data_IF_335722897176
#
_entry.id   IF_335722897176
#
_cell.length_a   1.000
_cell.length_b   1.000
_cell.length_c   1.000
_cell.angle_alpha   90.00
_cell.angle_beta   90.00
_cell.angle_gamma   90.00
#
_symmetry.space_group_name_H-M   'P 1'
#
loop_
_entity.id
_entity.type
_entity.pdbx_description
1 polymer ?
#
# COMPACT_ATOMS: atom_id res chain seq x y z
N UNK A 1 -13.85 -5.00 -39.27
CA UNK A 1 -14.90 -5.94 -38.05
C UNK A 1 -15.70 -6.23 -39.86
N UNK A 2 -16.00 -7.62 -39.66
CA UNK A 2 -16.78 -8.21 -40.55
C UNK A 2 -17.32 -9.32 -39.28
N UNK A 3 -19.06 -8.78 -39.04
CA UNK A 3 -19.78 -9.44 -38.54
C UNK A 3 -20.65 -10.17 -39.19
N UNK A 4 -20.54 -11.82 -40.04
CA UNK A 4 -21.81 -12.57 -40.47
C UNK A 4 -22.23 -13.41 -39.15
N UNK A 5 -23.45 -12.91 -39.10
CA UNK A 5 -24.41 -13.61 -38.52
C UNK A 5 -25.39 -14.14 -39.29
N UNK A 6 -25.20 -16.04 -39.17
CA UNK A 6 -26.76 -16.33 -39.28
C UNK A 6 -26.66 -18.06 -38.28
N UNK A 7 -27.19 -17.29 -36.88
CA UNK A 7 -28.01 -18.46 -35.88
C UNK A 7 -27.18 -18.93 -35.00
N UNK A 8 -27.19 -18.13 -33.57
CA UNK A 8 -26.62 -18.73 -32.15
C UNK A 8 -25.60 -18.32 -31.76
N UNK A 9 -24.44 -18.27 -32.40
CA UNK A 9 -22.92 -17.78 -31.77
C UNK A 9 -21.73 -16.87 -32.88
N UNK A 10 -22.37 -16.06 -32.46
CA UNK A 10 -21.20 -15.06 -33.56
C UNK A 10 -19.80 -15.08 -32.51
N UNK A 11 -18.74 -16.18 -33.56
CA UNK A 11 -17.57 -15.88 -33.42
C UNK A 11 -16.72 -14.56 -33.61
N UNK A 12 -16.46 -13.91 -32.85
CA UNK A 12 -15.48 -12.69 -33.23
C UNK A 12 -13.79 -13.00 -33.77
N UNK A 13 -13.66 -12.57 -35.19
CA UNK A 13 -12.34 -13.27 -35.62
C UNK A 13 -11.40 -11.90 -35.36
N UNK A 14 -10.50 -11.69 -34.96
CA UNK A 14 -9.39 -10.37 -34.95
C UNK A 14 -8.07 -11.11 -35.99
N UNK A 15 -7.51 -10.07 -37.16
CA UNK A 15 -6.84 -10.97 -37.78
C UNK A 15 -5.76 -9.88 -37.40
N UNK A 16 -4.89 -10.51 -36.97
CA UNK A 16 -3.37 -10.11 -35.79
C UNK A 16 -2.31 -9.88 -37.17
N UNK A 17 -2.14 -8.91 -37.64
CA UNK A 17 -0.66 -9.06 -38.55
C UNK A 17 0.53 -8.47 -37.24
N UNK A 18 1.39 -9.66 -37.73
CA UNK A 18 2.90 -9.27 -37.05
C UNK A 18 3.77 -8.02 -37.85
N UNK A 19 3.65 -7.02 -37.09
CA UNK A 19 4.21 -5.55 -38.10
C UNK A 19 5.80 -6.06 -38.53
N UNK A 20 6.82 -7.04 -37.56
CA UNK A 20 7.69 -7.23 -37.89
C UNK A 20 7.99 -8.29 -38.93
N UNK A 21 7.51 -9.62 -38.69
CA UNK A 21 7.55 -10.63 -40.01
C UNK A 21 6.44 -10.75 -40.83
N UNK A 22 5.55 -9.80 -40.93
CA UNK A 22 4.74 -9.20 -42.08
C UNK A 22 3.86 -10.59 -42.21
N UNK A 23 3.60 -11.90 -41.50
CA UNK A 23 2.55 -12.65 -40.95
C UNK A 23 1.38 -12.13 -40.58
N UNK A 24 0.25 -12.79 -40.74
CA UNK A 24 -0.92 -12.38 -40.62
C UNK A 24 -1.48 -13.83 -39.69
N UNK A 25 -2.30 -13.99 -38.75
CA UNK A 25 -2.75 -14.95 -37.26
C UNK A 25 -4.33 -14.39 -37.75
N UNK A 26 -5.28 -15.16 -38.10
CA UNK A 26 -6.85 -15.38 -37.35
C UNK A 26 -7.26 -15.66 -36.14
N UNK A 27 -7.35 -15.17 -35.30
CA UNK A 27 -7.67 -15.24 -33.93
C UNK A 27 -9.11 -15.31 -33.93
N UNK A 28 -10.11 -16.34 -33.67
CA UNK A 28 -11.00 -16.73 -33.52
C UNK A 28 -11.55 -16.49 -32.25
N UNK A 29 -12.00 -15.51 -31.23
CA UNK A 29 -12.24 -15.22 -30.43
C UNK A 29 -13.79 -16.35 -30.12
N UNK A 30 -14.02 -17.66 -29.22
CA UNK A 30 -15.43 -17.87 -28.55
C UNK A 30 -15.64 -16.66 -27.56
N UNK A 31 -16.86 -16.43 -27.40
CA UNK A 31 -17.53 -15.74 -26.07
C UNK A 31 -16.89 -15.78 -24.81
N UNK A 32 -16.40 -17.40 -24.71
CA UNK A 32 -15.91 -17.88 -23.52
C UNK A 32 -14.22 -17.54 -23.26
N UNK A 33 -13.39 -16.85 -24.49
CA UNK A 33 -12.15 -16.69 -24.47
C UNK A 33 -11.91 -15.47 -24.41
N UNK A 34 -12.68 -14.41 -24.48
CA UNK A 34 -12.69 -12.70 -24.10
C UNK A 34 -12.83 -12.61 -22.16
N UNK A 35 -12.58 -13.15 -21.66
CA UNK A 35 -12.42 -13.31 -20.37
C UNK A 35 -11.41 -13.04 -19.51
N UNK A 36 -9.91 -14.10 -20.38
CA UNK A 36 -9.20 -13.96 -19.73
C UNK A 36 -7.98 -12.81 -20.21
N UNK A 37 -8.11 -12.00 -21.26
CA UNK A 37 -7.44 -10.39 -21.00
C UNK A 37 -7.96 -9.50 -20.19
N UNK A 38 -9.37 -8.90 -19.50
CA UNK A 38 -9.47 -8.58 -18.65
C UNK A 38 -8.89 -9.07 -17.32
N UNK A 39 -9.37 -10.19 -17.15
CA UNK A 39 -8.81 -10.40 -15.96
C UNK A 39 -7.63 -10.48 -15.59
N UNK A 40 -6.39 -10.66 -16.90
CA UNK A 40 -5.22 -10.84 -16.89
C UNK A 40 -4.53 -9.26 -16.55
N UNK A 41 -5.53 -8.15 -16.61
CA UNK A 41 -5.03 -6.90 -16.22
C UNK A 41 -5.53 -6.71 -14.86
N UNK A 42 -6.07 -7.29 -14.26
CA UNK A 42 -7.09 -7.03 -12.79
C UNK A 42 -6.02 -7.13 -11.79
N UNK A 43 -5.93 -6.31 -11.17
CA UNK A 43 -5.07 -6.25 -10.06
C UNK A 43 -5.22 -4.98 -8.55
N UNK A 44 -4.36 -4.79 -8.13
CA UNK A 44 -4.40 -3.78 -7.29
C UNK A 44 -2.90 -3.05 -7.02
N UNK A 45 -3.04 -2.17 -6.54
CA UNK A 45 -1.62 -1.14 -6.14
C UNK A 45 -1.86 -2.06 -4.54
N UNK A 46 -0.35 -2.14 -4.30
CA UNK A 46 0.14 -2.77 -3.09
C UNK A 46 1.28 -1.93 -2.78
N UNK A 47 1.97 -2.31 -1.41
CA UNK A 47 3.23 -1.58 -1.28
C UNK A 47 4.36 -2.48 -0.94
N UNK A 48 5.30 -2.46 -1.23
CA UNK A 48 6.97 -3.00 -0.80
C UNK A 48 7.91 -2.32 -0.19
N UNK A 49 8.02 -2.96 1.05
CA UNK A 49 9.14 -2.40 2.23
C UNK A 49 10.74 -2.65 1.43
N UNK A 50 11.21 -1.48 0.90
CA UNK A 50 12.19 -1.26 0.39
C UNK A 50 13.64 -0.76 0.54
N UNK A 51 13.32 0.01 1.72
CA UNK A 51 14.85 0.24 3.11
C UNK A 51 14.19 0.93 3.85
N UNK A 52 15.03 0.97 4.79
CA UNK A 52 14.98 1.74 6.57
C UNK A 52 15.73 3.21 6.14
N UNK A 53 15.43 4.01 5.90
CA UNK A 53 16.65 5.12 6.43
C UNK A 53 16.51 5.61 7.65
N UNK A 54 18.17 6.09 7.84
CA UNK A 54 18.61 6.34 9.16
C UNK A 54 19.04 7.25 9.05
N UNK A 55 19.08 8.72 10.09
CA UNK A 55 20.43 9.92 9.92
C UNK A 55 21.58 9.31 10.03
N UNK A 56 22.71 9.98 8.95
CA UNK A 56 23.42 9.94 8.53
C UNK A 56 24.84 9.05 9.90
N UNK A 57 24.77 9.69 11.06
CA UNK A 57 25.19 9.77 12.40
C UNK A 57 24.66 8.43 12.88
N UNK A 58 23.88 7.12 12.62
CA UNK A 58 23.68 6.16 13.16
C UNK A 58 24.41 4.91 12.23
N UNK A 59 25.90 4.53 12.67
CA UNK A 59 26.31 3.91 12.04
C UNK A 59 25.95 2.16 11.79
N UNK A 60 25.04 1.85 13.15
CA UNK A 60 24.70 0.55 12.97
C UNK A 60 23.80 -0.14 13.24
N UNK A 61 22.94 0.31 12.41
CA UNK A 61 21.44 -0.18 12.37
C UNK A 61 20.96 -1.24 11.26
N UNK A 62 22.27 -1.77 10.33
CA UNK A 62 21.29 -2.33 9.11
C UNK A 62 21.35 -3.58 9.44
N UNK A 63 20.07 -3.53 9.18
CA UNK A 63 19.48 -5.30 9.19
C UNK A 63 18.65 -5.33 7.91
N UNK A 64 18.82 -6.49 7.15
CA UNK A 64 18.09 -7.03 6.17
C UNK A 64 16.40 -6.86 6.23
N UNK A 65 15.70 -5.69 5.28
CA UNK A 65 14.31 -5.77 5.41
C UNK A 65 14.38 -7.45 4.79
N UNK A 66 13.13 -8.29 5.60
CA UNK A 66 12.91 -9.54 4.96
C UNK A 66 10.96 -9.46 4.90
N UNK A 67 10.97 -10.11 3.96
CA UNK A 67 9.34 -10.41 3.09
C UNK A 67 8.91 -11.76 3.97
N UNK A 68 7.68 -11.68 4.56
CA UNK A 68 6.65 -12.63 4.95
C UNK A 68 5.21 -12.50 4.47
N UNK A 69 5.33 -13.55 3.71
CA UNK A 69 3.87 -13.61 3.06
C UNK A 69 2.69 -14.22 3.86
N UNK A 70 1.73 -14.63 4.73
CA UNK A 70 0.76 -14.68 5.37
C UNK A 70 -0.92 -14.07 5.00
N UNK A 71 -1.56 -15.50 4.48
CA UNK A 71 -3.01 -15.18 4.04
C UNK A 71 -2.45 -14.14 2.90
N UNK A 72 -1.83 -14.36 1.78
CA UNK A 72 -1.61 -13.67 0.57
C UNK A 72 -1.27 -12.16 0.81
N UNK A 73 -1.04 -11.61 2.07
CA UNK A 73 -0.64 -10.24 2.32
C UNK A 73 0.74 -10.44 2.55
N UNK A 74 2.09 -9.51 2.09
CA UNK A 74 2.95 -9.38 2.10
C UNK A 74 3.19 -8.95 3.26
N UNK A 75 4.18 -9.01 4.11
CA UNK A 75 4.36 -8.10 5.82
C UNK A 75 6.10 -8.22 5.16
N UNK A 76 6.41 -7.02 5.86
CA UNK A 76 7.61 -6.41 5.77
C UNK A 76 8.51 -6.75 7.16
N UNK A 77 9.89 -7.16 7.32
CA UNK A 77 10.20 -7.35 8.95
C UNK A 77 11.51 -6.69 8.68
N UNK A 78 11.39 -5.88 9.85
CA UNK A 78 13.36 -5.29 9.83
C UNK A 78 13.24 -5.13 11.38
N UNK A 79 14.85 -5.93 11.91
CA UNK A 79 15.05 -5.86 13.20
C UNK A 79 16.68 -4.96 13.23
N UNK A 80 16.64 -4.39 14.50
CA UNK A 80 18.29 -3.35 14.52
C UNK A 80 18.08 -3.88 16.57
N UNK A 81 19.47 -3.43 16.37
CA UNK A 81 19.34 -3.04 18.19
C UNK A 81 18.67 -2.83 19.44
N UNK A 82 17.34 -2.07 18.63
CA UNK A 82 16.22 -0.83 19.34
C UNK A 82 15.21 -1.33 18.90
N UNK A 83 14.88 -1.85 17.99
CA UNK A 83 13.08 -2.62 17.54
C UNK A 83 13.66 -3.58 16.60
N UNK A 84 12.29 -4.71 17.19
CA UNK A 84 12.01 -5.30 15.99
C UNK A 84 10.57 -5.11 15.58
N UNK A 85 10.43 -4.72 14.50
CA UNK A 85 9.29 -4.28 13.88
C UNK A 85 8.94 -5.51 12.60
N UNK A 86 7.17 -5.66 12.47
CA UNK A 86 6.71 -6.22 11.07
C UNK A 86 5.49 -5.39 10.87
N UNK A 87 5.66 -4.54 9.62
CA UNK A 87 4.95 -3.62 8.99
C UNK A 87 4.27 -4.21 7.86
N UNK A 88 3.08 -3.58 7.20
CA UNK A 88 2.69 -3.59 5.70
C UNK A 88 1.81 -2.27 5.75
N UNK A 89 1.97 -2.19 4.61
CA UNK A 89 0.56 -0.76 4.19
C UNK A 89 -0.83 -1.99 3.59
N UNK A 90 -1.62 -1.11 4.20
CA UNK A 90 -3.41 -1.20 3.06
C UNK A 90 -3.61 0.26 2.36
N UNK A 91 -4.47 0.24 1.66
CA UNK A 91 -4.78 1.39 1.05
C UNK A 91 -4.63 2.79 2.08
N UNK A 92 -4.98 2.15 3.29
CA UNK A 92 -5.74 3.35 4.15
C UNK A 92 -4.64 3.59 5.22
N UNK A 93 -3.55 2.97 5.54
CA UNK A 93 -2.51 3.15 6.46
C UNK A 93 -1.40 2.13 6.59
N UNK A 94 -0.89 1.75 7.33
CA UNK A 94 0.03 1.14 7.77
C UNK A 94 -0.12 0.36 9.04
N UNK A 95 -0.05 -1.01 9.21
CA UNK A 95 -0.61 -1.54 10.39
C UNK A 95 1.01 -2.06 10.64
N UNK A 96 1.26 -1.98 12.10
CA UNK A 96 2.35 -2.68 12.50
C UNK A 96 2.68 -3.37 13.80
N UNK A 97 3.51 -4.54 13.93
CA UNK A 97 3.89 -5.01 14.90
C UNK A 97 5.34 -4.43 15.94
N UNK A 98 5.45 -3.91 16.87
CA UNK A 98 7.09 -2.96 17.39
C UNK A 98 7.22 -3.65 18.70
N UNK A 99 8.18 -4.33 18.54
CA UNK A 99 8.88 -5.00 20.37
C UNK A 99 10.17 -3.96 20.33
N UNK A 100 10.01 -3.58 21.61
CA UNK A 100 11.12 -3.68 22.17
C UNK A 100 12.28 -4.55 22.57
N UNK A 101 13.45 -4.28 21.72
CA UNK A 101 14.34 -5.38 21.63
C UNK A 101 15.89 -4.58 22.54
N UNK A 102 15.74 -3.26 22.44
CA UNK A 102 16.71 -2.39 23.62
C UNK A 102 16.47 -3.04 24.78
N UNK A 103 18.03 -2.58 25.97
CA UNK A 103 17.79 -2.89 27.21
C UNK A 103 17.15 -1.66 27.87
N UNK A 104 16.64 -0.63 27.20
CA UNK A 104 16.07 0.21 28.01
C UNK A 104 14.26 0.42 27.70
N UNK A 105 13.41 0.95 28.19
CA UNK A 105 12.04 1.47 27.65
C UNK A 105 12.56 2.31 26.58
N UNK A 106 11.24 2.30 26.04
CA UNK A 106 11.28 3.28 24.04
C UNK A 106 9.61 3.96 24.30
N UNK A 107 9.94 5.08 23.62
CA UNK A 107 8.84 6.34 23.32
C UNK A 107 8.14 5.80 21.83
N UNK A 108 7.46 6.01 21.57
CA UNK A 108 7.24 6.16 20.09
C UNK A 108 6.29 8.41 20.42
N UNK A 109 7.30 8.99 19.46
CA UNK A 109 7.13 10.17 20.05
C UNK A 109 5.32 10.75 18.52
N UNK A 110 4.54 10.22 18.75
CA UNK A 110 3.42 10.74 17.53
C UNK A 110 3.28 12.23 17.11
N UNK A 111 3.85 13.05 17.59
CA UNK A 111 3.32 14.28 17.36
C UNK A 111 4.87 14.36 16.50
N UNK A 112 5.44 13.77 15.86
CA UNK A 112 6.72 14.20 15.25
C UNK A 112 6.09 13.06 14.09
N UNK A 113 5.11 12.34 14.37
CA UNK A 113 5.40 10.99 13.50
C UNK A 113 4.74 11.58 11.89
N UNK A 114 5.55 11.17 10.88
CA UNK A 114 5.23 12.09 9.50
C UNK A 114 5.05 10.73 8.24
N UNK A 115 4.05 11.33 7.93
CA UNK A 115 4.32 10.70 6.19
C UNK A 115 4.12 11.65 4.75
N UNK A 116 4.68 10.47 4.26
CA UNK A 116 5.12 11.60 2.78
C UNK A 116 4.48 10.97 1.91
N UNK A 117 3.79 11.57 0.99
CA UNK A 117 3.16 10.93 0.49
C UNK A 117 3.81 10.75 -1.41
N UNK A 118 2.93 10.24 -2.49
CA UNK A 118 3.63 10.29 -3.70
C UNK A 118 3.68 11.27 -4.39
N UNK A 119 3.21 12.08 -4.66
CA UNK A 119 3.40 14.06 -4.86
C UNK A 119 4.22 14.86 -4.36
N UNK A 120 5.13 13.69 -3.05
CA UNK A 120 5.90 14.53 -1.96
C UNK A 120 5.12 15.51 -0.80
N UNK A 121 4.02 15.57 -0.71
CA UNK A 121 3.43 15.85 0.37
C UNK A 121 3.75 15.26 1.43
N UNK A 122 3.83 16.05 2.63
CA UNK A 122 4.40 15.65 4.21
C UNK A 122 2.94 16.09 5.13
N UNK A 123 2.53 14.86 5.43
CA UNK A 123 1.15 14.97 6.67
C UNK A 123 1.33 14.35 8.14
N UNK A 124 0.72 14.94 8.80
CA UNK A 124 1.32 13.82 10.36
C UNK A 124 0.20 12.69 10.19
N UNK A 125 0.17 11.88 11.34
CA UNK A 125 -0.16 10.42 11.06
C UNK A 125 -0.85 10.49 12.59
N UNK A 126 -1.91 9.31 12.67
CA UNK A 126 -2.67 9.39 13.91
C UNK A 126 -2.38 7.56 13.67
N UNK A 127 -2.17 7.59 15.06
CA UNK A 127 -2.38 5.99 15.43
C UNK A 127 -3.36 5.21 15.85
N UNK A 128 -3.36 4.22 16.59
CA UNK A 128 -4.59 3.50 17.19
C UNK A 128 -5.41 4.50 18.34
N UNK A 129 -6.73 4.64 18.38
CA UNK A 129 -7.64 5.04 19.52
C UNK A 129 -7.38 6.65 19.64
N UNK A 130 -7.03 7.07 18.34
CA UNK A 130 -7.38 8.80 17.73
C UNK A 130 -8.45 8.98 17.64
N UNK A 131 -9.21 9.46 17.94
CA UNK A 131 -10.42 9.93 16.66
C UNK A 131 -10.49 10.82 15.43
N UNK A 132 -10.71 10.09 14.89
CA UNK A 132 -11.06 11.17 13.59
C UNK A 132 -11.41 12.48 13.47
N UNK A 133 -12.26 13.16 14.56
CA UNK A 133 -12.41 14.67 14.57
C UNK A 133 -10.69 15.34 15.68
N UNK A 134 -10.52 14.49 15.73
CA UNK A 134 -9.21 15.01 16.64
C UNK A 134 -7.31 14.75 16.15
N UNK A 135 -7.84 13.92 15.03
CA UNK A 135 -6.29 13.84 14.72
C UNK A 135 -5.30 14.99 14.15
N UNK A 136 -6.10 15.97 14.32
CA UNK A 136 -5.09 17.48 14.01
C UNK A 136 -4.24 17.30 15.37
N UNK A 137 -5.14 16.91 16.74
CA UNK A 137 -4.72 17.15 17.96
C UNK A 137 -3.30 16.65 18.50
N UNK A 138 -2.74 17.08 19.35
CA UNK A 138 -2.32 16.22 20.35
C UNK A 138 -2.18 14.93 20.57
N UNK A 139 -1.08 13.74 20.39
CA UNK A 139 -1.07 12.51 20.57
C UNK A 139 -0.37 12.10 21.45
N UNK A 140 -0.26 12.02 22.71
CA UNK A 140 0.78 11.58 23.54
C UNK A 140 1.55 10.28 22.71
N UNK A 141 2.87 10.50 23.58
CA UNK A 141 3.96 9.47 23.03
C UNK A 141 3.49 7.78 23.94
N UNK A 142 3.49 6.71 23.07
CA UNK A 142 3.33 5.35 23.70
C UNK A 142 4.95 4.84 24.16
N UNK A 143 4.46 4.47 25.42
CA UNK A 143 5.71 4.03 25.87
C UNK A 143 5.63 2.12 26.22
N UNK A 144 6.73 1.72 25.49
CA UNK A 144 6.98 0.30 25.18
C UNK A 144 8.35 0.04 26.05
N UNK A 145 7.94 -0.84 27.11
CA UNK A 145 8.89 -1.12 28.27
C UNK A 145 9.99 -2.48 27.45
N UNK A 146 11.51 -2.26 27.88
CA UNK A 146 12.18 -3.11 27.61
C UNK A 146 11.49 -5.11 27.41
N UNK A 147 11.13 -5.48 25.90
CA UNK A 147 10.81 -6.79 26.11
C UNK A 147 9.33 -7.16 25.38
N UNK A 148 8.24 -5.75 26.02
CA UNK A 148 7.45 -5.81 25.04
C UNK A 148 7.12 -5.08 24.21
N UNK A 149 5.87 -5.75 23.21
CA UNK A 149 5.34 -5.09 22.19
C UNK A 149 4.41 -4.84 22.02
N UNK A 150 3.77 -3.68 21.04
CA UNK A 150 2.29 -3.04 20.67
C UNK A 150 2.46 -3.17 19.40
N UNK A 151 0.91 -3.26 19.51
CA UNK A 151 0.00 -3.85 17.51
C UNK A 151 -0.39 -2.46 17.65
N UNK A 152 -0.12 -1.61 16.46
CA UNK A 152 -0.73 -0.08 16.79
C UNK A 152 -0.87 -0.05 14.97
N UNK A 153 -1.49 0.99 14.35
CA UNK A 153 -1.36 1.82 12.98
C UNK A 153 -0.55 2.88 12.70
N UNK A 154 -0.67 3.33 11.71
CA UNK A 154 0.07 4.72 11.11
C UNK A 154 -1.13 5.00 10.03
N UNK A 155 -1.71 6.35 10.10
CA UNK A 155 -2.94 6.77 8.95
C UNK A 155 -2.21 8.00 8.86
N UNK A 156 -2.26 8.78 7.60
CA UNK A 156 -1.99 10.14 7.19
C UNK A 156 -3.18 10.88 7.16
N UNK A 157 -2.98 11.91 8.30
CA UNK A 157 -4.43 12.57 8.76
C UNK A 157 -4.72 13.29 7.39
N UNK A 158 -4.05 13.99 6.65
CA UNK A 158 -4.46 14.19 5.50
C UNK A 158 -5.69 13.46 4.60
N UNK A 159 -5.85 12.15 4.72
CA UNK A 159 -6.59 11.34 3.69
C UNK A 159 -7.71 11.00 4.51
N UNK A 160 -8.03 11.30 6.15
CA UNK A 160 -9.12 11.37 6.65
C UNK A 160 -10.39 12.47 6.54
N UNK A 161 -11.08 12.61 6.27
CA UNK A 161 -12.31 13.36 5.82
C UNK A 161 -13.72 12.76 6.25
N UNK A 162 -14.40 14.50 6.23
CA UNK A 162 -15.60 14.30 6.70
C UNK A 162 -16.38 13.85 5.28
N UNK A 163 -17.41 13.09 5.08
CA UNK A 163 -18.45 12.97 4.11
C UNK A 163 -19.85 13.75 4.36
N UNK A 164 -20.40 14.67 3.78
CA UNK A 164 -21.78 15.56 4.34
C UNK A 164 -22.80 14.40 3.67
N UNK A 165 -22.55 12.79 3.08
CA UNK A 165 -23.33 12.39 2.32
C UNK A 165 -23.99 12.76 1.31
N UNK A 166 -25.11 12.00 1.24
CA UNK A 166 -26.17 12.57 0.16
C UNK A 166 -27.88 12.90 0.30
N UNK A 167 -28.21 13.97 0.31
CA UNK A 167 -29.71 14.06 0.67
C UNK A 167 -30.55 13.61 -0.06
N UNK A 168 -31.53 12.51 0.05
CA UNK A 168 -32.36 11.86 -0.55
C UNK A 168 -33.61 12.48 0.11
N UNK A 169 -34.62 13.25 -0.42
CA UNK A 169 -35.83 13.77 0.44
C UNK A 169 -35.49 14.59 1.49
N UNK A 170 -35.52 14.40 2.63
CA UNK A 170 -35.68 14.89 3.56
C UNK A 170 -34.53 14.20 4.93
N UNK A 171 -33.98 12.97 4.39
CA UNK A 171 -32.79 12.10 4.72
C UNK A 171 -31.54 12.34 4.58
N UNK A 172 -30.51 12.29 5.49
CA UNK A 172 -28.89 12.22 5.04
C UNK A 172 -28.48 11.00 4.53
N UNK A 173 -27.68 10.26 3.98
CA UNK A 173 -27.32 9.18 3.78
C UNK A 173 -25.93 9.24 3.39
N UNK A 174 -25.22 8.20 3.77
CA UNK A 174 -24.03 7.72 4.01
C UNK A 174 -22.70 8.73 4.31
N UNK A 175 -23.27 10.07 5.07
CA UNK A 175 -22.51 10.71 5.99
C UNK A 175 -21.59 9.75 6.92
N UNK A 176 -20.36 10.46 6.91
CA UNK A 176 -19.51 10.33 8.10
C UNK A 176 -17.80 10.10 7.85
N UNK A 177 -17.64 9.78 9.25
CA UNK A 177 -15.56 9.78 8.73
C UNK A 177 -15.18 9.08 7.65
N UNK A 178 -14.55 8.93 6.83
CA UNK A 178 -13.92 8.55 5.96
C UNK A 178 -12.54 8.53 5.89
N UNK A 179 -11.59 7.37 5.37
CA UNK A 179 -10.16 7.42 4.64
C UNK A 179 -9.95 7.62 3.24
N UNK A 180 -9.43 8.47 2.75
CA UNK A 180 -8.76 8.08 1.13
C UNK A 180 -7.93 7.08 1.46
N UNK A 181 -7.22 6.49 0.45
CA UNK A 181 -6.26 5.68 -0.08
C UNK A 181 -5.00 6.38 -0.13
N UNK A 182 -3.80 5.94 0.45
CA UNK A 182 -2.35 6.66 0.32
C UNK A 182 -1.80 6.71 -1.30
N UNK A 183 -2.63 5.37 -1.91
CA UNK A 183 -2.09 5.39 -3.49
C UNK A 183 -3.28 5.22 -4.71
N UNK A 184 -2.96 5.28 -5.52
CA UNK A 184 -4.17 5.01 -6.66
C UNK A 184 -4.83 4.15 -6.51
N UNK A 185 -6.32 3.85 -6.91
CA UNK A 185 -7.09 2.83 -6.72
C UNK A 185 -7.51 2.30 -8.26
N UNK A 186 -6.73 3.06 -9.21
CA UNK A 186 -7.23 2.52 -10.54
C UNK A 186 -5.70 2.18 -11.14
N UNK A 187 -5.67 1.40 -12.16
CA UNK A 187 -4.11 1.25 -12.74
C UNK A 187 -3.78 2.57 -13.35
N UNK A 188 -2.63 2.65 -13.28
CA UNK A 188 -1.89 4.24 -14.05
C UNK A 188 -0.64 3.38 -14.22
N UNK A 189 -0.19 2.63 -14.51
CA UNK A 189 1.02 2.04 -14.66
C UNK A 189 1.57 0.49 -13.52
N UNK A 190 2.82 0.20 -14.34
CA UNK A 190 2.92 -0.78 -13.08
C UNK A 190 3.93 -0.19 -12.02
N UNK A 191 4.36 0.94 -11.53
CA UNK A 191 4.87 1.80 -10.69
C UNK A 191 4.20 3.17 -10.08
N UNK A 192 3.40 3.70 -9.25
CA UNK A 192 3.40 4.48 -8.59
C UNK A 192 4.06 5.41 -8.18
N UNK A 193 5.35 4.99 -7.70
CA UNK A 193 6.06 5.60 -6.70
C UNK A 193 6.77 5.30 -5.52
N UNK A 194 7.16 5.86 -4.22
CA UNK A 194 7.16 5.94 -3.32
C UNK A 194 7.10 6.91 -2.45
N UNK A 195 6.22 5.99 -1.30
CA UNK A 195 5.92 6.86 0.00
C UNK A 195 6.60 6.17 1.26
N UNK A 196 6.36 7.39 2.43
CA UNK A 196 7.71 7.30 3.48
C UNK A 196 6.95 7.27 4.68
N UNK A 197 7.04 6.83 5.97
CA UNK A 197 6.79 6.54 7.02
C UNK A 197 7.64 6.84 7.84
N UNK A 198 8.09 7.90 8.44
CA UNK A 198 8.76 8.55 9.65
C UNK A 198 8.17 8.20 11.10
N UNK A 199 8.47 7.37 11.67
CA UNK A 199 8.13 7.24 13.16
C UNK A 199 9.78 7.45 14.12
N UNK A 200 9.15 8.70 15.06
CA UNK A 200 10.83 8.64 15.84
C UNK A 200 10.80 8.04 16.99
N UNK A 201 11.28 6.92 17.25
CA UNK A 201 11.42 6.34 18.53
C UNK A 201 12.63 6.94 19.41
N UNK A 202 12.18 7.34 20.55
CA UNK A 202 13.09 7.89 21.64
C UNK A 202 13.78 6.40 22.38
N UNK A 203 14.93 6.69 22.78
CA UNK A 203 15.72 5.55 23.65
C UNK A 203 16.31 6.71 24.84
N UNK A 204 16.03 6.29 25.83
CA UNK A 204 16.58 7.60 27.15
C UNK A 204 16.63 8.73 26.27
N UNK A 205 17.20 9.52 26.01
CA UNK A 205 17.48 10.98 25.66
C UNK A 205 17.82 11.15 24.35
N UNK A 206 17.78 10.14 23.54
CA UNK A 206 18.41 9.99 22.02
C UNK A 206 17.20 9.66 20.84
N UNK A 207 16.65 10.55 20.48
CA UNK A 207 15.48 10.37 19.36
C UNK A 207 16.07 9.80 18.10
N UNK A 208 15.17 8.59 18.00
CA UNK A 208 15.62 7.91 16.40
C UNK A 208 14.50 7.82 15.65
N UNK A 209 15.47 9.15 14.58
CA UNK A 209 14.16 9.04 13.42
C UNK A 209 14.07 7.31 12.38
N UNK A 210 12.69 6.33 12.43
CA UNK A 210 13.19 5.51 11.53
C UNK A 210 12.01 5.81 10.40
N UNK A 211 12.66 6.16 8.87
CA UNK A 211 12.25 6.12 8.17
C UNK A 211 12.07 5.11 7.13
N UNK A 212 10.69 4.40 7.44
CA UNK A 212 10.42 3.17 6.03
C UNK A 212 10.08 3.73 4.87
N UNK A 213 10.75 3.06 3.84
CA UNK A 213 10.38 3.40 2.39
C UNK A 213 9.64 2.41 1.83
N UNK A 214 8.72 2.63 1.14
CA UNK A 214 7.87 1.67 0.44
C UNK A 214 7.73 1.94 -0.75
N UNK A 215 7.91 1.32 -1.78
CA UNK A 215 7.65 0.99 -2.78
C UNK A 215 6.20 0.86 -3.13
N UNK A 216 5.48 1.58 -4.53
CA UNK A 216 4.18 1.57 -4.78
C UNK A 216 3.82 1.45 -6.04
N UNK A 217 3.34 -0.47 -6.26
CA UNK A 217 3.19 -0.89 -7.28
C UNK A 217 2.12 -1.50 -7.41
N UNK A 218 1.73 -1.92 -8.91
CA UNK A 218 0.64 -2.92 -9.09
C UNK A 218 0.56 -3.83 -8.98
N UNK A 219 0.05 -4.83 -8.39
CA UNK A 219 0.33 -6.49 -8.10
C UNK A 219 -1.00 -6.94 -8.99
N UNK A 220 -0.60 -7.95 -10.20
CA UNK A 220 -1.82 -8.22 -10.64
C UNK A 220 -2.73 -9.90 -10.56
N UNK A 221 -3.95 -9.75 -10.26
CA UNK A 221 -4.38 -11.43 -9.71
C UNK A 221 -4.08 -12.09 -10.08
N UNK A 222 -3.92 -12.70 -11.39
CA UNK A 222 -3.39 -13.29 -12.39
C UNK A 222 -2.34 -12.74 -13.14
N UNK A 223 -0.72 -12.95 -12.69
CA UNK A 223 0.40 -12.76 -13.72
C UNK A 223 0.75 -13.62 -14.15
N UNK A 224 0.47 -15.11 -14.05
CA UNK A 224 0.51 -16.51 -14.90
C UNK A 224 0.00 -16.04 -16.36
N UNK A 225 -1.08 -14.99 -16.43
CA UNK A 225 -1.73 -15.27 -17.76
C UNK A 225 -1.37 -13.92 -18.40
N UNK A 226 0.00 -12.90 -17.98
CA UNK A 226 0.52 -12.32 -18.29
C UNK A 226 1.80 -12.76 -19.06
N UNK A 227 2.78 -13.82 -19.04
CA UNK A 227 3.50 -14.27 -19.58
C UNK A 227 3.10 -15.56 -20.37
N UNK A 228 1.88 -15.38 -20.64
CA UNK A 228 1.12 -16.20 -22.22
C UNK A 228 1.67 -15.55 -23.43
N UNK A 229 3.13 -15.17 -23.49
CA UNK A 229 3.65 -14.99 -24.88
C UNK A 229 4.06 -15.49 -26.05
N UNK A 230 2.65 -16.22 -26.27
CA UNK A 230 2.67 -17.01 -27.49
C UNK A 230 1.09 -16.82 -27.87
N UNK A 231 1.21 -15.18 -28.58
CA UNK A 231 0.41 -14.69 -29.28
C UNK A 231 1.24 -14.11 -30.56
#
# INVERSE_FOLDING_TARGET
YVARGSGATAALGLEVKNTRTGQTKKVLYDKKDTAPFSDALEGKYTTALIKVEKPEDSSDRYSEVKTITDAGVDKYSFNDSTINITIYGTPEQFNFILKNVSPHSLRIIWNEAAFVGLDGSTSKIMHAGVKYSQREGDQPATTVIKGAKIDDLACPTANVYYDKGSTIGYTTVGNGWKTRSMFPSEYKGKDAGEIRLMLPIQVKDVVNEYTFVFKVYYKYSHPELLNQENL
#
